data_IF_117259042528
#
_entry.id   IF_117259042528
#
_cell.length_a   1.000
_cell.length_b   1.000
_cell.length_c   1.000
_cell.angle_alpha   90.00
_cell.angle_beta   90.00
_cell.angle_gamma   90.00
#
_symmetry.space_group_name_H-M   'P 1'
#
loop_
_entity.id
_entity.type
_entity.pdbx_description
1 polymer ?
#
# COMPACT_ATOMS: atom_id res chain seq x y z
N UNK A 1 -0.65 -9.15 -3.04
CA UNK A 1 -1.55 -8.91 -2.23
C UNK A 1 -1.85 -10.16 -1.42
N UNK A 2 -1.41 -9.35 -0.39
CA UNK A 2 -1.05 -10.92 1.03
C UNK A 2 -2.39 -11.38 1.59
N UNK A 3 -2.28 -12.73 1.14
CA UNK A 3 -3.40 -13.64 2.15
C UNK A 3 -3.70 -12.92 3.62
N UNK A 4 -5.01 -12.81 3.69
CA UNK A 4 -5.29 -12.78 5.42
C UNK A 4 -4.39 -13.75 6.23
N UNK A 5 -4.20 -14.56 6.17
CA UNK A 5 -3.70 -15.86 6.66
C UNK A 5 -1.70 -15.60 7.06
N UNK A 6 -1.37 -14.45 6.32
CA UNK A 6 0.47 -14.40 6.56
C UNK A 6 0.19 -13.24 8.13
N UNK A 7 -0.40 -13.34 8.72
CA UNK A 7 -0.60 -12.40 9.59
C UNK A 7 0.00 -13.57 11.05
N UNK A 8 1.50 -13.28 10.56
CA UNK A 8 1.53 -13.48 12.29
C UNK A 8 3.78 -12.83 12.44
N UNK A 9 4.24 -12.04 13.20
CA UNK A 9 4.02 -11.78 14.63
C UNK A 9 3.07 -10.59 14.95
N UNK A 10 1.79 -10.16 15.37
CA UNK A 10 1.48 -8.91 16.36
C UNK A 10 2.31 -9.53 17.47
N UNK A 11 3.13 -8.93 17.69
CA UNK A 11 3.60 -8.33 19.39
C UNK A 11 2.22 -8.25 20.10
N UNK A 12 1.93 -9.29 20.60
CA UNK A 12 0.54 -9.25 21.06
C UNK A 12 0.59 -8.33 22.70
N UNK A 13 -0.46 -7.28 22.83
CA UNK A 13 -0.64 -6.73 24.25
C UNK A 13 -0.57 -7.65 25.12
N UNK A 14 -0.89 -8.76 25.52
CA UNK A 14 -0.15 -9.64 26.32
C UNK A 14 1.17 -9.82 26.64
N UNK A 15 2.36 -9.64 25.83
CA UNK A 15 3.66 -9.45 26.73
C UNK A 15 4.15 -8.47 27.84
N UNK A 16 3.37 -7.53 27.60
CA UNK A 16 3.58 -6.51 28.51
C UNK A 16 2.67 -6.77 29.84
N UNK A 17 1.39 -7.67 29.61
CA UNK A 17 0.59 -8.01 30.90
C UNK A 17 0.98 -9.30 31.05
N UNK A 18 2.15 -9.99 30.81
CA UNK A 18 2.56 -11.21 31.34
C UNK A 18 3.81 -10.88 31.79
N UNK A 19 4.38 -9.94 31.64
CA UNK A 19 5.75 -8.95 32.40
C UNK A 19 5.21 -8.04 33.38
N UNK A 20 4.06 -7.51 33.53
CA UNK A 20 3.02 -6.80 34.80
C UNK A 20 2.22 -7.92 35.64
N UNK A 21 2.17 -9.06 35.33
CA UNK A 21 1.58 -10.29 35.95
C UNK A 21 2.77 -11.57 36.44
N UNK A 22 3.65 -11.07 35.81
CA UNK A 22 5.10 -11.80 36.56
C UNK A 22 5.67 -11.11 37.41
N UNK A 23 5.26 -9.23 37.68
CA UNK A 23 5.29 -7.94 38.18
C UNK A 23 4.65 -8.63 39.76
N UNK A 24 3.15 -8.56 39.54
CA UNK A 24 2.46 -8.76 40.36
C UNK A 24 2.62 -10.36 41.65
N UNK A 25 2.52 -11.20 40.79
CA UNK A 25 3.31 -12.45 41.64
C UNK A 25 4.03 -12.01 42.92
N UNK A 26 5.22 -11.50 41.90
CA UNK A 26 6.46 -10.99 42.79
C UNK A 26 6.28 -10.34 43.92
N UNK A 27 5.59 -9.82 44.03
CA UNK A 27 4.90 -8.83 44.89
C UNK A 27 3.93 -9.21 46.11
N UNK A 28 3.08 -10.20 45.72
CA UNK A 28 2.13 -10.65 46.43
C UNK A 28 2.55 -11.59 47.62
N UNK A 29 3.53 -12.04 47.57
CA UNK A 29 3.72 -13.26 48.52
C UNK A 29 4.83 -13.24 49.82
N UNK A 30 3.90 -12.35 50.68
CA UNK A 30 5.11 -12.35 52.12
C UNK A 30 4.77 -13.36 53.11
N UNK A 31 5.79 -14.64 52.65
CA UNK A 31 5.66 -15.91 53.38
C UNK A 31 6.87 -16.52 53.46
N UNK A 32 8.10 -15.71 53.21
CA UNK A 32 9.73 -16.18 54.10
C UNK A 32 9.92 -15.30 54.54
N UNK A 33 9.80 -14.46 55.43
CA UNK A 33 10.29 -13.93 56.23
C UNK A 33 11.62 -14.41 57.51
N UNK A 34 12.46 -14.94 57.29
CA UNK A 34 13.18 -15.57 58.88
C UNK A 34 14.96 -14.76 58.16
N UNK A 35 14.84 -13.69 59.05
CA UNK A 35 15.92 -12.83 59.45
C UNK A 35 17.09 -12.40 58.26
N UNK A 36 16.83 -11.30 57.73
CA UNK A 36 17.53 -10.49 57.54
C UNK A 36 17.91 -9.39 57.51
N UNK A 37 19.07 -8.60 57.77
CA UNK A 37 18.99 -7.47 58.80
C UNK A 37 18.25 -6.04 57.88
N UNK A 38 18.06 -5.25 58.15
CA UNK A 38 17.15 -3.87 57.99
C UNK A 38 18.01 -3.15 57.15
N UNK A 39 19.39 -3.69 56.40
CA UNK A 39 20.02 -2.53 55.51
C UNK A 39 20.57 -2.87 54.44
N UNK A 40 20.07 -4.49 54.38
CA UNK A 40 19.71 -4.72 52.57
C UNK A 40 18.61 -3.98 51.69
N UNK A 41 17.72 -3.84 52.18
CA UNK A 41 16.49 -3.60 52.00
C UNK A 41 16.58 -2.02 51.29
N UNK A 42 17.02 -0.84 52.20
CA UNK A 42 17.28 0.33 51.69
C UNK A 42 18.03 0.15 50.35
N UNK A 43 18.88 -1.07 50.92
CA UNK A 43 20.24 -0.61 49.19
C UNK A 43 19.18 -0.62 47.74
N UNK A 44 18.51 -1.75 48.21
CA UNK A 44 17.68 -2.50 46.61
C UNK A 44 16.75 -1.84 46.16
N UNK A 45 16.16 -0.64 46.96
CA UNK A 45 14.88 0.21 46.87
C UNK A 45 15.83 0.91 46.42
N UNK A 46 16.79 1.65 46.66
CA UNK A 46 17.51 2.71 46.18
C UNK A 46 18.36 2.75 44.82
N UNK A 47 18.57 1.40 44.25
CA UNK A 47 18.83 0.53 42.66
C UNK A 47 17.44 0.69 42.10
N UNK A 48 16.62 0.20 42.98
CA UNK A 48 15.41 0.09 41.77
C UNK A 48 14.81 1.65 41.48
N UNK A 49 15.03 2.57 42.44
CA UNK A 49 14.59 4.13 42.14
C UNK A 49 15.81 4.49 40.85
N UNK A 50 16.70 4.30 41.02
CA UNK A 50 17.74 4.69 40.06
C UNK A 50 18.05 4.12 39.10
N UNK A 51 17.70 2.95 38.93
CA UNK A 51 17.64 2.05 37.41
C UNK A 51 16.18 2.67 36.88
N UNK A 52 15.26 3.13 37.14
CA UNK A 52 13.79 3.45 36.77
C UNK A 52 13.90 5.34 36.28
N UNK A 53 14.69 5.89 37.26
CA UNK A 53 14.93 7.39 36.91
C UNK A 53 16.13 6.96 35.93
N UNK A 54 17.19 6.13 35.27
CA UNK A 54 18.18 6.01 34.75
C UNK A 54 17.32 5.60 33.05
N UNK A 55 16.22 4.57 33.12
CA UNK A 55 15.33 4.37 31.84
C UNK A 55 14.69 5.17 31.51
N UNK A 56 13.84 5.90 32.21
CA UNK A 56 13.18 7.24 32.03
C UNK A 56 13.87 8.24 31.50
N UNK A 57 14.92 8.58 32.38
CA UNK A 57 16.29 9.55 31.52
C UNK A 57 16.82 9.19 29.96
N UNK A 58 17.17 7.85 29.91
CA UNK A 58 17.57 7.19 28.63
C UNK A 58 16.20 7.09 27.54
N UNK A 59 15.17 7.50 27.80
CA UNK A 59 13.73 7.21 27.10
C UNK A 59 14.02 8.73 26.80
N UNK A 60 13.88 9.70 27.55
CA UNK A 60 14.14 11.17 27.61
C UNK A 60 14.99 11.78 26.65
N UNK A 61 16.12 11.08 26.35
CA UNK A 61 17.31 11.87 26.36
C UNK A 61 17.03 11.14 24.66
N UNK A 62 16.55 9.94 23.89
CA UNK A 62 16.11 9.41 23.27
C UNK A 62 15.27 10.18 22.07
N UNK A 63 14.00 10.73 22.99
CA UNK A 63 12.99 11.43 22.40
C UNK A 63 13.76 12.96 22.06
N UNK A 64 14.39 13.24 22.98
CA UNK A 64 14.86 14.96 22.45
C UNK A 64 15.91 14.74 21.21
N UNK A 65 16.50 13.82 21.24
CA UNK A 65 17.86 13.25 20.09
C UNK A 65 16.63 13.08 18.97
N UNK A 66 15.68 12.49 19.25
CA UNK A 66 14.41 12.04 17.88
C UNK A 66 14.16 13.28 17.37
N UNK A 67 13.78 14.21 18.33
CA UNK A 67 13.39 15.82 17.73
C UNK A 67 14.21 16.24 17.14
N UNK A 68 15.10 16.18 17.59
CA UNK A 68 16.26 16.70 17.10
C UNK A 68 17.13 16.60 15.92
N UNK A 69 16.56 15.16 15.50
CA UNK A 69 16.84 14.86 13.82
C UNK A 69 15.32 15.16 13.35
N UNK A 70 14.24 14.97 13.80
CA UNK A 70 13.20 15.22 13.54
C UNK A 70 13.31 17.13 12.86
N UNK A 71 14.07 17.37 13.76
CA UNK A 71 14.16 19.41 13.08
C UNK A 71 15.10 19.42 12.09
N UNK A 72 15.95 18.65 11.66
CA UNK A 72 16.96 18.66 10.59
C UNK A 72 16.37 17.83 9.05
N UNK A 73 15.68 16.81 9.21
CA UNK A 73 15.07 16.06 8.19
C UNK A 73 13.36 16.96 7.86
N UNK A 74 13.21 16.75 6.75
CA UNK A 74 12.15 17.46 6.29
C UNK A 74 10.77 16.15 6.48
N UNK A 75 10.62 16.13 7.86
CA UNK A 75 9.65 14.86 8.33
C UNK A 75 7.71 15.63 8.48
N UNK A 76 7.53 16.96 8.16
CA UNK A 76 6.44 17.18 7.44
C UNK A 76 6.11 17.34 6.01
N UNK A 77 5.82 16.35 5.70
CA UNK A 77 4.75 16.36 3.84
C UNK A 77 4.71 18.00 3.89
N UNK A 78 3.47 18.16 4.43
CA UNK A 78 3.00 19.68 4.60
C UNK A 78 3.73 20.81 4.89
N UNK A 79 5.05 21.01 5.45
CA UNK A 79 5.73 22.13 5.97
C UNK A 79 6.21 22.10 4.30
N UNK A 80 6.86 23.65 4.12
CA UNK A 80 7.57 24.55 3.41
C UNK A 80 9.23 23.33 3.22
N UNK A 81 9.58 23.35 4.26
CA UNK A 81 10.64 22.34 4.80
C UNK A 81 12.15 23.21 4.00
N UNK A 82 11.75 24.48 4.34
CA UNK A 82 12.69 25.66 4.14
C UNK A 82 14.47 25.22 4.27
N UNK A 83 15.42 25.53 2.96
CA UNK A 83 16.55 25.21 3.52
C UNK A 83 17.22 23.71 3.44
N UNK A 84 15.96 23.06 2.93
CA UNK A 84 16.18 21.25 2.70
C UNK A 84 16.20 21.20 1.13
N UNK A 85 16.93 20.45 0.43
CA UNK A 85 17.16 19.88 -0.73
C UNK A 85 15.91 19.34 -1.42
N UNK A 86 15.14 20.43 -2.38
CA UNK A 86 13.49 19.07 -2.91
C UNK A 86 13.84 17.65 -2.76
N UNK A 87 15.31 17.03 -3.67
CA UNK A 87 15.12 15.91 -3.56
C UNK A 87 15.28 15.10 -2.34
N UNK A 88 15.94 15.67 -1.31
CA UNK A 88 15.90 15.09 0.35
C UNK A 88 14.48 14.73 1.03
N UNK A 89 13.59 15.83 0.34
CA UNK A 89 11.70 15.89 0.79
C UNK A 89 11.55 14.73 -0.04
N UNK A 90 11.78 13.96 -0.96
CA UNK A 90 10.82 12.93 -1.87
C UNK A 90 10.97 11.30 -1.47
N UNK A 91 10.02 10.85 -1.60
CA UNK A 91 10.20 9.28 -1.41
C UNK A 91 10.98 8.80 -2.52
N UNK A 92 11.58 8.20 -2.31
CA UNK A 92 12.59 7.63 -3.20
C UNK A 92 12.07 6.27 -4.36
N UNK A 93 11.96 6.11 -5.57
CA UNK A 93 11.92 5.66 -6.59
C UNK A 93 12.19 3.86 -6.36
N UNK A 94 11.26 2.93 -7.19
CA UNK A 94 11.86 1.28 -7.59
C UNK A 94 12.43 0.85 -5.80
N UNK A 95 11.89 1.05 -4.72
CA UNK A 95 11.91 0.02 -3.51
C UNK A 95 11.14 -0.97 -4.06
N UNK A 96 11.59 -2.14 -3.47
CA UNK A 96 11.24 -3.26 -4.23
C UNK A 96 10.61 -3.70 -3.05
N UNK A 97 8.82 -3.07 -2.88
CA UNK A 97 7.91 -3.55 -1.80
C UNK A 97 7.10 -4.84 -1.84
N UNK A 98 6.12 -4.58 -3.08
CA UNK A 98 5.56 -6.11 -3.36
C UNK A 98 5.43 -6.30 -4.91
N UNK A 99 5.63 -7.33 -4.95
CA UNK A 99 5.39 -8.11 -6.14
C UNK A 99 4.43 -8.96 -6.49
N UNK A 100 3.39 -8.62 -7.05
CA UNK A 100 2.14 -9.65 -7.72
C UNK A 100 2.08 -9.49 -9.04
N UNK A 101 1.49 -10.47 -9.61
CA UNK A 101 1.06 -10.88 -11.09
C UNK A 101 0.26 -11.41 -11.03
N UNK A 102 -1.13 -11.27 -12.27
CA UNK A 102 -1.94 -11.84 -13.01
C UNK A 102 -1.51 -12.66 -14.14
N UNK A 103 -1.36 -13.96 -14.16
CA UNK A 103 -1.11 -14.08 -15.94
C UNK A 103 -1.85 -14.76 -16.56
N UNK A 104 -2.33 -15.03 -17.89
CA UNK A 104 -2.45 -15.89 -18.70
C UNK A 104 -1.63 -16.62 -19.77
N UNK A 105 -1.75 -18.59 -19.27
CA UNK A 105 -0.46 -19.28 -20.02
C UNK A 105 -1.19 -19.65 -21.05
N UNK A 106 -1.95 -19.18 -21.73
CA UNK A 106 -3.10 -19.32 -22.97
C UNK A 106 -2.19 -18.06 -23.71
N UNK A 107 -2.48 -17.24 -23.44
CA UNK A 107 -2.02 -16.20 -24.54
C UNK A 107 -0.67 -15.19 -23.88
N UNK A 108 0.45 -16.46 -22.82
CA UNK A 108 1.45 -15.56 -22.44
C UNK A 108 1.84 -14.12 -22.02
N UNK A 109 0.46 -13.81 -21.21
CA UNK A 109 0.31 -11.98 -20.66
C UNK A 109 0.47 -12.16 -19.35
N UNK A 110 1.19 -10.85 -18.72
CA UNK A 110 1.53 -11.18 -17.69
C UNK A 110 0.72 -9.30 -17.01
N UNK A 111 -0.07 -9.51 -16.40
CA UNK A 111 -0.22 -8.33 -15.77
C UNK A 111 0.05 -7.91 -14.07
N UNK A 112 1.07 -6.82 -14.07
CA UNK A 112 1.48 -6.18 -12.47
C UNK A 112 0.42 -5.39 -11.95
N UNK A 113 0.23 -6.42 -10.52
CA UNK A 113 -1.15 -5.92 -9.58
C UNK A 113 -0.43 -5.17 -9.00
N UNK A 114 -0.91 -3.73 -8.90
CA UNK A 114 -0.57 -2.43 -8.23
C UNK A 114 -1.76 -2.20 -7.81
N UNK A 115 -2.08 -1.21 -6.46
CA UNK A 115 -3.62 -0.97 -6.03
C UNK A 115 -4.19 -0.06 -6.48
N UNK A 116 -5.18 0.02 -6.43
CA UNK A 116 -5.76 1.44 -7.07
C UNK A 116 -5.73 1.77 -8.40
N UNK A 117 -5.12 0.89 -9.38
CA UNK A 117 -5.29 0.75 -10.96
C UNK A 117 -5.49 0.40 -11.95
N UNK A 118 -7.15 -0.85 -11.35
CA UNK A 118 -7.89 -1.90 -12.00
C UNK A 118 -7.06 -3.12 -11.77
N UNK A 119 -6.39 -3.15 -10.57
CA UNK A 119 -5.82 -4.68 -10.04
C UNK A 119 -7.04 -5.78 -9.91
N UNK A 120 -8.66 -5.33 -9.77
CA UNK A 120 -9.53 -6.56 -9.39
C UNK A 120 -9.80 -6.68 -10.65
N UNK A 121 -10.38 -5.56 -11.72
CA UNK A 121 -10.63 -5.71 -12.87
C UNK A 121 -10.24 -5.92 -14.07
N UNK A 122 -8.80 -6.01 -13.74
CA UNK A 122 -7.43 -6.86 -15.02
C UNK A 122 -7.42 -8.11 -14.54
N UNK A 123 -7.22 -8.67 -13.28
CA UNK A 123 -7.30 -9.79 -12.94
C UNK A 123 -8.48 -11.02 -12.98
N UNK A 124 -9.60 -10.05 -13.14
CA UNK A 124 -10.91 -11.07 -13.74
C UNK A 124 -10.96 -10.80 -15.56
N UNK A 125 -10.41 -10.09 -15.92
CA UNK A 125 -10.23 -9.94 -17.25
C UNK A 125 -9.36 -11.10 -17.67
N UNK A 126 -8.44 -11.16 -17.12
CA UNK A 126 -6.71 -12.05 -17.41
C UNK A 126 -7.58 -13.47 -17.42
N UNK A 127 -8.08 -13.65 -16.92
CA UNK A 127 -8.62 -15.27 -16.06
C UNK A 127 -9.93 -15.49 -16.79
N UNK A 128 -10.84 -14.72 -17.42
CA UNK A 128 -11.67 -14.77 -18.31
C UNK A 128 -11.27 -15.07 -19.50
N UNK A 129 -10.30 -14.94 -20.00
CA UNK A 129 -9.51 -14.67 -21.23
C UNK A 129 -8.98 -16.29 -21.14
N UNK A 130 -8.38 -16.26 -20.15
CA UNK A 130 -7.82 -17.84 -20.46
C UNK A 130 -8.58 -19.00 -20.02
N UNK A 131 -9.60 -18.86 -19.64
CA UNK A 131 -10.79 -19.89 -19.16
C UNK A 131 -11.87 -19.52 -19.56
N UNK A 132 -12.42 -18.91 -20.27
CA UNK A 132 -13.86 -18.40 -20.35
C UNK A 132 -14.94 -19.15 -20.05
N UNK A 133 -14.87 -20.64 -20.39
CA UNK A 133 -15.92 -21.45 -20.08
C UNK A 133 -16.08 -21.90 -18.10
N UNK A 134 -14.95 -21.89 -17.79
CA UNK A 134 -15.23 -22.05 -16.55
C UNK A 134 -15.33 -20.44 -15.48
N UNK A 135 -14.97 -19.75 -16.06
CA UNK A 135 -15.59 -18.46 -15.65
C UNK A 135 -17.03 -18.56 -15.54
N UNK A 136 -17.76 -18.73 -16.76
CA UNK A 136 -19.25 -18.64 -17.28
C UNK A 136 -19.80 -19.58 -16.56
N UNK A 137 -19.75 -20.59 -16.15
CA UNK A 137 -20.03 -21.73 -15.71
C UNK A 137 -20.40 -21.34 -14.12
N UNK A 138 -18.80 -20.34 -13.41
CA UNK A 138 -19.33 -20.44 -11.98
C UNK A 138 -20.19 -19.04 -12.22
N UNK A 139 -21.15 -18.60 -12.84
CA UNK A 139 -21.89 -17.14 -12.89
C UNK A 139 -21.11 -15.96 -12.99
N UNK A 140 -20.09 -16.18 -13.04
CA UNK A 140 -19.27 -14.79 -12.85
C UNK A 140 -19.03 -13.16 -13.73
N UNK A 141 -19.24 -12.55 -13.43
CA UNK A 141 -18.82 -11.30 -14.47
C UNK A 141 -17.68 -10.05 -13.93
N UNK A 142 -16.92 -10.24 -14.78
CA UNK A 142 -15.73 -9.16 -14.27
C UNK A 142 -15.60 -8.27 -13.82
N UNK A 143 -17.26 -7.12 -14.16
CA UNK A 143 -17.60 -5.88 -13.11
C UNK A 143 -17.49 -6.30 -11.77
N UNK A 144 -17.87 -7.32 -11.38
CA UNK A 144 -18.50 -7.88 -10.39
C UNK A 144 -17.41 -8.54 -9.35
N UNK A 145 -16.59 -8.83 -10.01
CA UNK A 145 -15.53 -9.82 -9.35
C UNK A 145 -15.05 -8.57 -7.77
N UNK A 146 -14.70 -9.71 -6.80
CA UNK A 146 -14.20 -9.21 -5.76
C UNK A 146 -13.09 -9.54 -5.25
N UNK A 147 -12.40 -8.75 -4.61
CA UNK A 147 -10.91 -9.57 -4.16
C UNK A 147 -10.99 -10.82 -3.11
N UNK A 148 -12.20 -10.75 -2.05
CA UNK A 148 -11.97 -12.14 -1.88
C UNK A 148 -12.10 -13.24 -2.00
N UNK A 149 -12.84 -13.45 -3.25
CA UNK A 149 -13.66 -14.24 -4.03
C UNK A 149 -13.20 -15.05 -5.30
N UNK A 150 -11.62 -14.46 -5.31
CA UNK A 150 -10.95 -14.63 -6.89
C UNK A 150 -10.75 -15.93 -7.37
N UNK A 151 -11.60 -16.40 -8.74
CA UNK A 151 -11.92 -17.05 -9.98
C UNK A 151 -10.05 -17.83 -10.15
N UNK A 152 -9.26 -16.86 -9.81
CA UNK A 152 -8.27 -16.85 -10.14
C UNK A 152 -6.75 -17.90 -9.61
N UNK A 153 -6.91 -18.03 -8.84
CA UNK A 153 -5.91 -18.82 -7.71
C UNK A 153 -4.39 -19.34 -8.27
N UNK A 154 -4.99 -20.26 -9.62
CA UNK A 154 -3.69 -20.37 -10.21
C UNK A 154 -2.55 -20.00 -11.38
N UNK A 155 -3.64 -18.70 -11.51
CA UNK A 155 -2.52 -17.99 -12.50
C UNK A 155 -2.34 -16.45 -11.46
N UNK A 156 -1.89 -16.85 -10.31
CA UNK A 156 -1.12 -15.74 -9.20
C UNK A 156 0.27 -15.96 -9.53
N UNK A 157 1.19 -14.97 -9.39
CA UNK A 157 2.80 -14.86 -9.55
C UNK A 157 3.39 -14.22 -8.23
N UNK A 158 3.55 -14.58 -7.52
CA UNK A 158 4.77 -13.61 -6.34
C UNK A 158 5.78 -12.78 -7.07
N UNK A 159 6.27 -13.07 -7.83
CA UNK A 159 7.74 -12.02 -8.42
C UNK A 159 7.87 -12.26 -9.48
N UNK A 160 8.60 -11.69 -10.60
CA UNK A 160 8.88 -11.31 -11.53
C UNK A 160 9.54 -12.83 -12.47
N UNK A 161 10.23 -13.57 -11.65
CA UNK A 161 11.29 -14.28 -12.00
C UNK A 161 9.97 -15.88 -12.27
N UNK A 162 8.82 -15.74 -11.23
CA UNK A 162 8.06 -16.83 -11.48
C UNK A 162 7.25 -16.76 -12.46
N UNK A 163 6.98 -14.77 -13.05
CA UNK A 163 6.59 -15.07 -14.24
C UNK A 163 7.51 -15.27 -15.65
N UNK A 164 8.36 -14.91 -15.55
CA UNK A 164 9.61 -15.87 -16.27
C UNK A 164 9.56 -17.80 -16.62
N UNK A 165 9.43 -17.74 -15.55
CA UNK A 165 9.28 -19.33 -15.68
C UNK A 165 8.05 -19.89 -16.28
N UNK A 166 6.99 -19.41 -15.62
CA UNK A 166 5.75 -19.84 -16.74
C UNK A 166 5.22 -19.40 -17.44
N UNK A 167 5.42 -18.66 -18.34
CA UNK A 167 5.75 -18.02 -19.27
C UNK A 167 6.47 -17.81 -20.33
N UNK A 168 6.09 -18.30 -21.97
CA UNK A 168 7.41 -18.11 -23.24
C UNK A 168 7.69 -16.96 -22.72
N UNK A 169 9.46 -17.01 -23.20
CA UNK A 169 10.12 -15.88 -23.33
C UNK A 169 9.67 -14.53 -23.83
N UNK A 170 8.52 -14.70 -24.69
CA UNK A 170 8.23 -13.58 -25.49
C UNK A 170 6.73 -13.14 -25.15
N UNK A 171 6.78 -13.21 -23.77
CA UNK A 171 5.38 -12.50 -23.03
C UNK A 171 4.94 -11.37 -22.99
N UNK A 172 3.85 -10.66 -22.69
CA UNK A 172 3.61 -9.55 -22.89
C UNK A 172 3.61 -9.09 -21.50
N UNK A 173 4.49 -8.04 -20.74
CA UNK A 173 4.36 -7.71 -19.36
C UNK A 173 3.46 -6.27 -19.47
N UNK A 174 2.35 -6.05 -19.12
CA UNK A 174 1.21 -5.07 -18.91
C UNK A 174 1.34 -4.10 -17.25
N UNK A 175 1.92 -2.95 -17.54
CA UNK A 175 1.92 -2.56 -16.40
C UNK A 175 1.10 -1.33 -16.27
N UNK A 176 -0.67 -1.46 -15.24
CA UNK A 176 -1.34 -0.18 -15.70
C UNK A 176 -1.12 0.92 -14.81
N UNK A 177 -0.78 2.01 -14.50
CA UNK A 177 -0.79 2.92 -14.28
C UNK A 177 -1.72 4.20 -13.96
N UNK A 178 -1.78 4.53 -12.90
CA UNK A 178 -2.84 5.75 -12.90
C UNK A 178 -2.07 7.26 -12.26
N UNK A 179 -3.07 8.53 -12.87
CA UNK A 179 -2.46 9.48 -11.98
C UNK A 179 -2.44 9.76 -10.55
N UNK A 180 -1.49 10.02 -10.10
CA UNK A 180 -1.12 9.72 -8.71
C UNK A 180 -2.21 10.59 -7.71
N UNK A 181 -2.45 12.00 -7.62
CA UNK A 181 -3.18 12.61 -7.52
C UNK A 181 -4.78 11.75 -7.44
N UNK A 182 -5.69 11.15 -8.50
CA UNK A 182 -6.57 10.17 -8.68
C UNK A 182 -6.25 9.16 -7.64
N UNK A 183 -5.36 8.19 -8.28
CA UNK A 183 -4.94 7.50 -7.27
C UNK A 183 -4.51 7.48 -5.89
N UNK A 184 -4.06 8.21 -5.37
CA UNK A 184 -4.13 8.66 -4.19
C UNK A 184 -5.58 8.90 -3.34
N UNK A 185 -6.59 9.94 -4.08
CA UNK A 185 -7.79 10.18 -3.62
C UNK A 185 -8.75 9.01 -3.63
N UNK A 186 -8.30 7.86 -4.84
CA UNK A 186 -9.35 6.66 -4.79
C UNK A 186 -8.99 5.58 -3.46
N UNK A 187 -7.64 6.05 -2.88
CA UNK A 187 -7.30 5.34 -1.87
C UNK A 187 -8.19 5.96 -0.63
N UNK A 188 -7.94 7.08 -0.17
CA UNK A 188 -8.31 8.29 0.53
C UNK A 188 -9.77 7.71 1.03
N UNK A 189 -10.61 8.23 -0.27
CA UNK A 189 -11.93 8.21 -0.11
C UNK A 189 -12.60 6.48 0.49
N UNK A 190 -11.84 5.54 -0.31
CA UNK A 190 -12.40 4.38 -0.25
C UNK A 190 -12.04 3.66 0.86
N UNK A 191 -11.16 3.97 1.55
CA UNK A 191 -10.08 2.72 2.90
C UNK A 191 -10.18 3.96 4.22
N UNK A 192 -10.33 4.98 3.94
CA UNK A 192 -10.45 6.46 5.03
C UNK A 192 -12.13 6.48 5.13
N UNK A 193 -12.50 7.17 4.40
CA UNK A 193 -13.51 7.51 4.20
C UNK A 193 -15.31 6.32 4.15
N UNK A 194 -15.03 5.76 3.60
CA UNK A 194 -16.16 4.51 3.23
C UNK A 194 -15.52 3.71 4.32
N UNK A 195 -14.28 3.05 4.88
CA UNK A 195 -14.50 2.22 6.08
C UNK A 195 -13.93 2.85 7.34
N UNK A 196 -14.48 3.66 7.89
CA UNK A 196 -13.87 4.09 9.04
C UNK A 196 -13.45 2.99 10.60
N UNK A 197 -14.28 2.06 10.20
CA UNK A 197 -14.39 1.67 11.34
C UNK A 197 -13.11 0.35 11.34
N UNK A 198 -12.31 0.40 10.38
CA UNK A 198 -11.29 -0.78 10.06
C UNK A 198 -10.16 0.02 11.10
N UNK A 199 -9.80 1.01 10.97
CA UNK A 199 -8.41 2.04 11.36
C UNK A 199 -7.49 2.22 10.86
N UNK A 200 -7.90 2.00 9.36
CA UNK A 200 -6.51 2.01 7.90
C UNK A 200 -6.19 2.90 7.70
N UNK A 201 -6.48 4.01 8.84
CA UNK A 201 -6.01 5.38 8.46
C UNK A 201 -4.85 6.10 9.53
N UNK A 202 -4.19 5.18 10.32
CA UNK A 202 -3.14 5.67 11.46
C UNK A 202 -3.33 6.34 12.40
N UNK A 203 -5.03 5.41 12.82
CA UNK A 203 -5.46 6.63 13.52
C UNK A 203 -6.52 7.97 13.29
N UNK A 204 -5.96 8.63 12.05
CA UNK A 204 -6.64 9.77 11.80
C UNK A 204 -7.68 9.97 11.31
N UNK A 205 -8.38 8.99 11.18
CA UNK A 205 -10.11 8.78 10.96
C UNK A 205 -10.19 9.36 9.27
N UNK A 206 -10.98 10.82 9.41
CA UNK A 206 -11.66 11.34 7.64
C UNK A 206 -10.41 12.59 7.95
N UNK A 207 -9.29 13.20 9.03
CA UNK A 207 -8.49 14.07 8.51
C UNK A 207 -7.22 13.87 7.47
N UNK A 208 -7.61 14.75 6.54
CA UNK A 208 -6.15 13.86 5.24
C UNK A 208 -5.29 14.69 5.70
N UNK A 209 -5.09 16.28 6.51
CA UNK A 209 -4.10 16.34 6.62
C UNK A 209 -3.07 15.37 7.47
N UNK A 210 -3.60 15.00 9.14
CA UNK A 210 -3.14 13.91 9.26
C UNK A 210 -2.99 12.65 8.76
N UNK A 211 -3.41 12.03 7.81
CA UNK A 211 -3.24 11.07 6.99
C UNK A 211 -1.94 11.27 6.18
N UNK A 212 -1.95 12.23 5.39
CA UNK A 212 -0.42 12.66 4.50
C UNK A 212 0.57 12.91 5.28
N UNK A 213 0.82 13.58 6.25
CA UNK A 213 1.75 13.62 7.48
C UNK A 213 2.43 11.63 8.05
N UNK A 214 1.27 10.69 8.57
CA UNK A 214 1.70 9.94 9.16
C UNK A 214 2.08 8.89 7.77
N UNK A 215 0.79 8.83 6.46
CA UNK A 215 1.67 8.17 5.48
C UNK A 215 3.11 8.48 4.92
N UNK A 216 2.83 9.65 4.18
CA UNK A 216 4.42 10.56 4.51
C UNK A 216 5.62 9.63 5.23
N UNK A 217 5.50 9.68 6.54
CA UNK A 217 6.50 9.26 7.42
C UNK A 217 6.83 7.90 6.92
N UNK A 218 5.87 7.05 7.07
CA UNK A 218 5.81 5.92 7.18
C UNK A 218 6.47 5.34 5.69
N UNK A 219 6.25 6.31 4.41
CA UNK A 219 7.24 5.62 3.28
C UNK A 219 8.53 6.03 3.46
N UNK A 220 8.73 7.27 4.01
CA UNK A 220 10.09 7.77 4.69
C UNK A 220 10.53 6.24 5.24
N UNK A 221 10.26 6.00 5.94
CA UNK A 221 10.47 5.15 7.32
C UNK A 221 10.92 3.11 6.14
N UNK A 222 10.03 3.11 5.46
CA UNK A 222 9.80 1.96 5.07
C UNK A 222 10.82 1.98 3.73
N UNK A 223 11.51 3.08 3.24
CA UNK A 223 12.26 3.20 2.06
C UNK A 223 13.78 3.13 2.90
N UNK A 224 14.18 3.11 4.03
CA UNK A 224 15.27 3.09 4.83
C UNK A 224 15.31 1.49 6.22
N UNK A 225 14.19 1.41 6.32
CA UNK A 225 14.32 0.09 7.54
C UNK A 225 13.18 -0.50 7.71
N UNK A 226 13.76 -2.03 6.48
CA UNK A 226 12.63 -2.66 6.04
C UNK A 226 11.93 -2.97 7.35
N UNK A 227 10.74 -2.64 7.45
CA UNK A 227 9.58 -2.87 8.44
C UNK A 227 8.65 -3.61 8.26
N UNK A 228 7.25 -3.79 9.33
CA UNK A 228 5.99 -4.33 9.22
C UNK A 228 5.38 -3.30 8.50
N UNK A 229 4.89 -3.87 6.83
CA UNK A 229 4.06 -3.00 6.46
C UNK A 229 2.59 -3.34 6.69
N UNK A 230 1.65 -1.93 6.74
CA UNK A 230 0.26 -2.31 6.71
C UNK A 230 -0.32 -2.23 5.83
N UNK A 231 -1.84 -2.59 5.77
CA UNK A 231 -3.11 -2.94 4.23
C UNK A 231 -3.00 -1.11 3.94
N UNK A 232 -2.91 -0.29 4.93
CA UNK A 232 -2.79 1.27 4.20
C UNK A 232 -1.46 1.98 3.48
N UNK A 233 -0.20 1.03 3.94
CA UNK A 233 1.21 1.58 3.20
C UNK A 233 1.01 1.24 1.84
N UNK A 234 0.33 -0.49 1.32
CA UNK A 234 0.02 -0.74 0.43
C UNK A 234 -0.89 -0.27 -0.56
N UNK A 235 -1.73 0.47 -0.16
CA UNK A 235 -2.44 1.11 -0.95
C UNK A 235 -2.18 2.58 -1.40
N UNK A 236 -1.10 3.25 -0.60
CA UNK A 236 -0.51 4.33 -0.79
C UNK A 236 0.87 4.28 -1.53
N UNK A 237 1.69 3.63 -0.75
CA UNK A 237 2.66 3.38 -1.82
C UNK A 237 2.79 3.63 -3.44
N UNK A 238 3.98 3.98 -4.22
CA UNK A 238 4.28 4.90 -4.73
C UNK A 238 4.27 3.16 -6.18
N UNK A 239 3.56 3.66 -7.39
CA UNK A 239 3.78 2.87 -8.10
C UNK A 239 4.88 2.27 -8.23
N UNK A 240 5.62 2.96 -8.77
CA UNK A 240 7.17 2.71 -8.97
C UNK A 240 7.64 1.67 -7.89
N UNK A 241 7.13 1.24 -6.34
CA UNK A 241 7.76 0.54 -5.88
C UNK A 241 7.19 -0.95 -5.94
N UNK A 242 6.82 -1.21 -6.96
CA UNK A 242 5.55 -2.59 -7.56
C UNK A 242 6.10 -3.31 -8.46
N UNK A 243 6.37 -4.72 -8.37
CA UNK A 243 6.20 -5.82 -9.64
C UNK A 243 7.97 -5.73 -9.90
N UNK A 244 8.78 -5.33 -9.55
CA UNK A 244 10.15 -5.23 -9.39
C UNK A 244 10.27 -4.34 -10.52
N UNK A 245 9.76 -3.15 -10.70
CA UNK A 245 9.57 -2.27 -11.87
C UNK A 245 10.56 -1.34 -12.28
N UNK A 246 11.81 -1.30 -11.72
CA UNK A 246 13.20 -0.62 -11.80
C UNK A 246 13.21 -1.47 -13.66
N UNK A 247 13.47 -2.86 -12.77
CA UNK A 247 13.87 -4.22 -13.92
C UNK A 247 13.01 -4.17 -15.32
N UNK A 248 11.69 -3.91 -15.30
CA UNK A 248 10.77 -4.70 -15.62
C UNK A 248 10.15 -3.50 -16.67
N UNK A 249 9.96 -2.47 -16.20
CA UNK A 249 9.58 -1.12 -17.12
C UNK A 249 9.39 -1.21 -18.43
N UNK A 250 11.51 -1.09 -18.64
CA UNK A 250 11.87 -1.24 -20.04
C UNK A 250 11.36 -1.73 -20.92
N UNK A 251 10.59 -2.69 -20.49
CA UNK A 251 10.01 -4.29 -21.65
C UNK A 251 9.07 -4.44 -20.98
N UNK A 252 8.40 -3.43 -20.77
CA UNK A 252 6.60 -3.76 -20.32
C UNK A 252 5.62 -2.51 -21.10
N UNK A 253 4.33 -2.75 -21.75
CA UNK A 253 3.58 -2.34 -22.10
C UNK A 253 2.48 -1.34 -21.12
N UNK A 254 3.11 -0.20 -21.26
CA UNK A 254 2.28 0.83 -19.85
C UNK A 254 1.18 1.04 -20.66
N UNK A 255 -0.32 0.89 -19.41
CA UNK A 255 -1.49 1.35 -19.94
C UNK A 255 -1.91 2.29 -18.96
N UNK A 256 -2.24 3.72 -19.37
CA UNK A 256 -2.86 4.36 -18.34
C UNK A 256 -4.37 4.04 -18.01
N UNK A 257 -4.48 4.51 -16.80
CA UNK A 257 -5.81 3.92 -16.16
C UNK A 257 -6.87 5.06 -16.18
N UNK A 258 -8.08 5.28 -16.66
CA UNK A 258 -9.12 6.34 -16.31
C UNK A 258 -10.25 5.74 -16.23
N UNK A 259 -11.11 6.17 -15.55
CA UNK A 259 -12.07 5.95 -14.83
C UNK A 259 -13.41 6.86 -16.11
N UNK A 260 -13.38 7.58 -16.83
CA UNK A 260 -13.96 8.54 -17.72
C UNK A 260 -13.49 9.12 -18.85
N UNK A 261 -14.65 9.59 -19.31
CA UNK A 261 -14.41 10.26 -21.04
C UNK A 261 -13.45 9.50 -21.73
N UNK A 262 -12.80 10.24 -22.55
CA UNK A 262 -11.89 9.57 -23.59
C UNK A 262 -10.57 8.86 -23.48
N UNK A 263 -9.87 9.57 -22.37
CA UNK A 263 -8.76 8.55 -21.89
C UNK A 263 -9.64 6.85 -21.62
N UNK A 264 -10.53 7.20 -21.19
CA UNK A 264 -11.03 5.53 -20.54
C UNK A 264 -11.02 4.69 -21.76
N UNK A 265 -11.76 5.41 -22.66
CA UNK A 265 -11.95 4.46 -24.39
C UNK A 265 -10.38 4.25 -24.50
N UNK A 266 -9.35 5.23 -24.53
CA UNK A 266 -8.03 5.02 -24.39
C UNK A 266 -7.88 3.60 -24.29
N UNK A 267 -7.78 3.62 -22.80
CA UNK A 267 -7.25 2.81 -21.81
C UNK A 267 -8.28 1.17 -22.14
N UNK A 268 -8.87 0.90 -22.63
CA UNK A 268 -9.85 0.10 -23.17
C UNK A 268 -8.84 -0.32 -24.48
N UNK A 269 -8.64 0.36 -25.25
CA UNK A 269 -8.70 0.25 -26.40
C UNK A 269 -6.78 -0.35 -26.42
N UNK A 270 -5.96 0.56 -25.49
CA UNK A 270 -4.93 0.23 -25.69
C UNK A 270 -4.58 -1.48 -24.83
N UNK A 271 -5.85 -1.91 -23.92
CA UNK A 271 -5.84 -2.93 -23.46
C UNK A 271 -5.87 -4.20 -25.10
N UNK A 272 -7.38 -3.84 -25.45
CA UNK A 272 -7.22 -4.89 -26.75
C UNK A 272 -6.31 -4.82 -27.57
N UNK A 273 -6.09 -3.83 -27.87
CA UNK A 273 -4.40 -3.69 -28.89
C UNK A 273 -3.42 -4.93 -28.25
N UNK A 274 -3.27 -5.03 -26.76
CA UNK A 274 -2.64 -5.90 -26.03
C UNK A 274 -2.98 -7.37 -26.77
N UNK A 275 -4.49 -7.38 -26.64
CA UNK A 275 -5.42 -8.85 -26.59
C UNK A 275 -5.31 -9.26 -28.09
N UNK A 276 -5.33 -8.57 -28.83
CA UNK A 276 -5.48 -8.42 -30.17
C UNK A 276 -3.83 -8.94 -30.53
N UNK A 277 -2.64 -8.39 -30.16
CA UNK A 277 -1.52 -9.00 -30.50
C UNK A 277 -0.95 -9.77 -30.44
N UNK A 278 -1.57 -10.70 -28.97
CA UNK A 278 -1.26 -11.92 -28.50
C UNK A 278 -2.80 -13.13 -28.78
N UNK A 279 -3.38 -12.61 -30.15
CA UNK A 279 -4.30 -13.45 -30.40
C UNK A 279 -5.07 -14.24 -29.35
N UNK A 280 -5.86 -13.27 -28.45
CA UNK A 280 -7.15 -13.70 -27.90
C UNK A 280 -8.29 -13.43 -28.44
N UNK A 281 -8.98 -14.55 -28.45
CA UNK A 281 -10.38 -14.94 -29.21
C UNK A 281 -10.88 -13.71 -29.60
N UNK A 282 -11.47 -13.04 -30.84
CA UNK A 282 -12.59 -12.33 -30.79
C UNK A 282 -13.75 -12.11 -30.12
N UNK A 283 -14.25 -13.35 -29.91
CA UNK A 283 -15.73 -13.17 -28.93
C UNK A 283 -15.07 -12.94 -27.88
N UNK A 284 -14.08 -13.61 -26.66
CA UNK A 284 -13.56 -13.31 -25.48
C UNK A 284 -13.27 -11.64 -25.44
N UNK A 285 -12.34 -11.31 -26.60
CA UNK A 285 -12.13 -9.87 -26.65
C UNK A 285 -13.25 -8.78 -26.59
N UNK A 286 -14.26 -8.99 -27.00
CA UNK A 286 -15.76 -8.34 -27.37
C UNK A 286 -16.56 -8.53 -26.16
N UNK A 287 -16.26 -9.25 -25.05
CA UNK A 287 -16.75 -9.78 -23.83
C UNK A 287 -15.93 -8.84 -22.64
N UNK A 288 -14.83 -9.08 -22.88
CA UNK A 288 -14.12 -7.91 -22.07
C UNK A 288 -13.97 -6.87 -22.33
N UNK A 289 -14.04 -6.08 -23.59
CA UNK A 289 -14.25 -4.91 -24.09
C UNK A 289 -15.87 -4.17 -23.90
N UNK A 290 -16.44 -4.68 -23.10
CA UNK A 290 -18.02 -4.56 -23.13
C UNK A 290 -18.06 -4.51 -21.67
N UNK A 291 -17.38 -5.72 -20.78
CA UNK A 291 -17.43 -5.43 -19.27
C UNK A 291 -16.62 -3.98 -18.79
N UNK A 292 -15.44 -3.87 -19.77
CA UNK A 292 -14.71 -3.02 -19.29
C UNK A 292 -15.25 -1.45 -19.21
N UNK A 293 -16.25 -0.95 -20.31
CA UNK A 293 -16.68 -0.13 -20.93
C UNK A 293 -18.01 0.29 -19.98
N UNK A 294 -18.35 -0.50 -18.93
CA UNK A 294 -19.45 -0.09 -17.67
C UNK A 294 -18.83 0.99 -17.01
N UNK A 295 -17.73 1.26 -16.59
CA UNK A 295 -17.11 2.60 -16.18
C UNK A 295 -17.32 2.66 -14.50
N UNK A 296 -18.13 1.84 -14.31
CA UNK A 296 -18.33 1.48 -12.45
C UNK A 296 -17.55 0.29 -11.51
N UNK A 297 -17.22 -0.20 -11.01
CA UNK A 297 -16.62 -1.04 -10.23
C UNK A 297 -17.07 -0.98 -9.05
N UNK A 298 -17.54 -2.06 -8.05
CA UNK A 298 -17.90 -1.71 -6.35
C UNK A 298 -17.07 -1.36 -5.84
N UNK A 299 -15.95 -1.12 -5.96
CA UNK A 299 -14.69 0.11 -5.17
C UNK A 299 -14.77 1.21 -5.44
N UNK A 300 -15.42 1.27 -6.66
CA UNK A 300 -15.62 2.64 -7.30
C UNK A 300 -16.00 3.83 -6.95
N UNK A 301 -14.99 5.01 -5.97
CA UNK A 301 -15.29 6.23 -5.65
C UNK A 301 -15.66 7.08 -6.41
N UNK A 302 -15.52 7.18 -7.56
CA UNK A 302 -15.44 8.11 -8.77
C UNK A 302 -17.49 8.83 -8.56
N UNK A 303 -17.08 10.03 -9.12
CA UNK A 303 -18.46 10.72 -8.94
C UNK A 303 -19.43 10.97 -7.72
N UNK A 304 -18.44 10.51 -6.32
CA UNK A 304 -19.41 10.59 -5.00
C UNK A 304 -19.00 11.85 -4.47
N UNK A 305 -20.56 12.64 -4.29
CA UNK A 305 -19.72 13.94 -3.26
C UNK A 305 -18.77 14.00 -2.45
N UNK A 306 -18.41 13.04 -1.34
CA UNK A 306 -17.71 12.89 -0.49
C UNK A 306 -15.77 12.75 -1.09
N UNK A 307 -16.16 11.90 -2.83
CA UNK A 307 -15.13 12.10 -3.38
C UNK A 307 -14.45 13.77 -4.16
N UNK A 308 -15.90 14.31 -4.38
CA UNK A 308 -15.02 15.54 -4.95
C UNK A 308 -14.99 16.72 -4.01
N UNK A 309 -15.17 16.53 -2.59
CA UNK A 309 -14.79 17.55 -1.73
C UNK A 309 -13.29 16.92 -1.67
N UNK A 310 -12.79 16.02 -1.22
CA UNK A 310 -11.56 15.91 -1.46
C UNK A 310 -10.75 16.00 -2.46
N UNK A 311 -11.35 16.29 -3.42
CA UNK A 311 -10.88 16.38 -4.99
C UNK A 311 -10.93 18.53 -4.99
N UNK A 312 -11.58 18.96 -4.67
CA UNK A 312 -11.67 20.02 -4.07
C UNK A 312 -10.34 20.86 -3.09
N UNK A 313 -10.71 19.84 -1.84
CA UNK A 313 -9.33 19.88 -0.89
C UNK A 313 -7.42 19.81 -1.44
N UNK A 314 -7.59 18.71 -2.33
CA UNK A 314 -6.39 18.90 -2.94
C UNK A 314 -6.01 19.66 -3.98
N UNK A 315 -7.00 20.83 -4.93
CA UNK A 315 -6.85 21.56 -5.74
C UNK A 315 -7.00 22.82 -4.64
N UNK A 316 -7.28 23.23 -4.01
CA UNK A 316 -7.21 24.33 -3.10
C UNK A 316 -5.77 24.69 -2.06
N UNK A 317 -5.76 23.59 -1.35
CA UNK A 317 -4.99 23.36 -0.47
C UNK A 317 -3.18 23.00 -1.25
N UNK A 318 -2.39 24.48 -1.33
CA UNK A 318 -1.20 24.02 -1.80
C UNK A 318 -0.21 23.22 -0.93
N UNK A 319 -0.34 23.20 0.28
CA UNK A 319 0.33 22.34 0.75
C UNK A 319 -0.18 20.55 0.70
N UNK A 320 -1.27 20.41 0.98
CA UNK A 320 -1.64 18.99 0.59
C UNK A 320 -1.09 18.43 -0.99
N UNK A 321 -1.06 19.32 -1.97
CA UNK A 321 -0.23 19.37 -3.16
C UNK A 321 0.81 19.04 -3.67
N UNK A 322 1.82 19.28 -2.96
CA UNK A 322 3.10 19.44 -2.58
C UNK A 322 4.07 18.35 -1.98
N UNK A 323 2.80 17.79 -0.74
CA UNK A 323 2.83 17.02 -0.30
C UNK A 323 2.94 15.49 -0.87
N UNK A 324 1.52 15.43 -1.51
CA UNK A 324 1.37 14.64 -2.75
C UNK A 324 2.07 14.06 -3.91
N UNK A 325 2.97 15.41 -4.18
CA UNK A 325 4.05 15.26 -5.03
C UNK A 325 5.31 15.13 -4.34
N UNK A 326 5.48 15.46 -2.97
CA UNK A 326 6.80 14.38 -2.50
C UNK A 326 6.37 12.85 -2.40
N UNK A 327 5.62 12.64 -1.96
CA UNK A 327 5.05 11.16 -2.46
C UNK A 327 5.20 10.30 -3.30
N UNK A 328 4.79 11.24 -4.55
CA UNK A 328 4.68 10.57 -5.84
C UNK A 328 5.27 10.80 -7.33
N UNK A 329 6.71 11.91 -6.68
CA UNK A 329 7.75 12.56 -7.37
C UNK A 329 7.57 11.67 -8.90
N UNK A 330 8.15 10.37 -8.61
CA UNK A 330 8.75 9.72 -9.67
C UNK A 330 7.61 8.74 -10.44
N UNK A 331 6.31 9.02 -9.94
CA UNK A 331 5.30 8.32 -10.41
C UNK A 331 5.10 9.07 -11.44
N UNK A 332 4.78 10.42 -10.93
CA UNK A 332 4.23 11.95 -12.04
C UNK A 332 5.50 11.92 -13.54
N UNK A 333 6.65 11.79 -12.80
CA UNK A 333 7.95 11.45 -14.23
C UNK A 333 7.89 10.57 -14.74
N UNK A 334 7.87 9.48 -14.21
CA UNK A 334 8.19 8.41 -14.84
C UNK A 334 6.62 8.05 -15.99
N UNK A 335 5.80 8.46 -15.84
CA UNK A 335 4.96 7.49 -16.24
C UNK A 335 4.18 9.35 -16.86
N UNK A 336 4.75 9.90 -16.77
CA UNK A 336 4.73 11.64 -17.88
C UNK A 336 3.02 11.70 -17.35
N UNK A 337 3.12 12.10 -16.10
CA UNK A 337 1.38 12.94 -15.69
C UNK A 337 2.24 14.24 -15.25
N UNK A 338 1.17 15.40 -14.89
CA UNK A 338 1.07 16.88 -14.65
C UNK A 338 1.04 16.29 -12.82
N UNK A 339 2.49 17.28 -12.13
CA UNK A 339 2.83 17.83 -10.80
C UNK A 339 1.17 19.03 -10.75
#
# INVERSE_FOLDING_TARGET
>A
MTYSNDRELLLHQGDLRQIVRMFEVYCANPSHFHHVKKERLLSRAVFFIVGFFCVVFSVNQYKISMEGVESRECNDALADCDGIPFNDTLIPPFYNYLQDFTVTRRYDISLCLIPKVMSTIGTAALCYIDNPEAFKSANRTISNEMYAERFCERNEMKSYEMVKYNLKRNFENIIVVRDPFDRFISGFTEKCVKYVAEDLCHGCGRDLHCFIRKEYRRLKRISMLFPVYTLADTHFAPQTWFCDMKNTLKDSTLIRYSNSGMERVRMVDDIMKVFSKRKVAEEDMRAVQKELSKGKTIHSTAGSSLRQHYERLIREDSAIRRAIVRMYYYDFLLFGYSM
#
